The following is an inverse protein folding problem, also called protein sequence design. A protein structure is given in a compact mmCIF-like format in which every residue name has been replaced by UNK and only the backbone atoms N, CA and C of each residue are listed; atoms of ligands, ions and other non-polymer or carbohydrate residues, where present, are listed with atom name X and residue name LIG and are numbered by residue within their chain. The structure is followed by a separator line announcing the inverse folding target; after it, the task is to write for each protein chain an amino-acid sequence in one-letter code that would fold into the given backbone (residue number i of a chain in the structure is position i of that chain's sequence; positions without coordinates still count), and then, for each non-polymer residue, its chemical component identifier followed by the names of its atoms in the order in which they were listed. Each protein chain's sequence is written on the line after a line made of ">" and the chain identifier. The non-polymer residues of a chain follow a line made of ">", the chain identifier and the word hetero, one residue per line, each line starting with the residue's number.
data_IF_386694822674
#
_entry.id   IF_386694822674
#
_cell.length_a   1.000
_cell.length_b   1.000
_cell.length_c   1.000
_cell.angle_alpha   90.00
_cell.angle_beta   90.00
_cell.angle_gamma   90.00
#
_symmetry.space_group_name_H-M   'P 1'
#
loop_
_entity.id
_entity.type
_entity.pdbx_description
1 polymer ?
#
# COMPACT_ATOMS: atom_id res chain seq x y z
N UNK A 1 -4.97 -8.46 29.91
CA UNK A 1 -3.59 -9.16 29.13
C UNK A 1 -3.41 -9.58 30.04
N UNK A 2 -3.01 -11.17 30.11
CA UNK A 2 -2.10 -12.22 30.82
C UNK A 2 -1.10 -11.81 30.69
N UNK A 3 0.02 -12.01 31.78
CA UNK A 3 1.16 -12.14 31.70
C UNK A 3 1.94 -13.13 30.75
N UNK A 4 1.33 -13.92 30.88
CA UNK A 4 1.41 -15.45 29.65
C UNK A 4 1.42 -15.27 27.96
N UNK A 5 0.19 -14.25 27.67
CA UNK A 5 0.52 -13.72 26.32
C UNK A 5 1.79 -12.93 26.16
N UNK A 6 2.28 -12.07 27.27
CA UNK A 6 3.56 -10.85 26.79
C UNK A 6 4.64 -12.00 26.37
N UNK A 7 5.23 -13.06 27.44
CA UNK A 7 5.71 -13.95 27.67
C UNK A 7 6.22 -14.41 26.30
N UNK A 8 5.03 -15.59 25.76
CA UNK A 8 5.16 -15.78 24.55
C UNK A 8 4.94 -14.81 23.09
N UNK A 9 4.68 -13.72 23.51
CA UNK A 9 5.37 -12.92 22.34
C UNK A 9 6.70 -12.21 22.19
N UNK A 10 6.84 -12.47 23.98
CA UNK A 10 8.93 -12.10 23.41
C UNK A 10 9.54 -13.56 22.96
N UNK A 11 9.01 -14.54 23.83
CA UNK A 11 9.19 -16.03 22.68
C UNK A 11 9.64 -15.50 21.48
N UNK A 12 8.62 -15.80 20.36
CA UNK A 12 8.59 -15.40 19.40
C UNK A 12 9.37 -14.76 18.49
N UNK A 13 9.67 -13.05 19.20
CA UNK A 13 9.95 -12.20 18.23
C UNK A 13 11.59 -12.18 18.37
N UNK A 14 11.79 -12.87 19.62
CA UNK A 14 13.61 -13.11 20.31
C UNK A 14 14.14 -14.16 20.07
N UNK A 15 13.18 -15.12 19.73
CA UNK A 15 13.72 -16.57 19.65
C UNK A 15 13.98 -16.74 17.98
N UNK A 16 15.59 -16.43 17.21
CA UNK A 16 16.05 -16.92 16.16
C UNK A 16 15.60 -18.30 15.88
N UNK A 17 15.98 -19.25 16.86
CA UNK A 17 15.86 -21.09 16.53
C UNK A 17 14.60 -21.26 16.10
N UNK A 18 13.62 -20.61 17.03
CA UNK A 18 12.22 -21.02 16.61
C UNK A 18 11.65 -20.54 15.79
N UNK A 19 11.99 -19.50 15.17
CA UNK A 19 11.34 -18.79 13.78
C UNK A 19 11.61 -19.32 12.67
N UNK A 20 12.06 -20.89 12.71
CA UNK A 20 12.08 -21.91 11.11
C UNK A 20 11.29 -23.74 12.25
N UNK A 21 10.85 -23.33 13.24
CA UNK A 21 10.37 -24.54 14.08
C UNK A 21 8.74 -24.42 14.52
N UNK A 22 8.23 -25.59 13.29
CA UNK A 22 6.31 -25.93 12.83
C UNK A 22 5.83 -25.88 13.76
N UNK A 23 6.73 -26.56 15.31
CA UNK A 23 5.66 -26.59 16.14
C UNK A 23 5.32 -25.16 17.24
N UNK A 24 6.50 -24.49 17.09
CA UNK A 24 6.66 -22.86 17.67
C UNK A 24 5.48 -22.23 16.96
N UNK A 25 5.55 -22.54 15.71
CA UNK A 25 4.66 -21.91 14.57
C UNK A 25 3.13 -22.20 14.80
N UNK A 26 2.45 -23.19 15.27
CA UNK A 26 1.53 -23.91 15.57
C UNK A 26 0.77 -22.58 17.23
N UNK A 27 1.65 -23.04 17.86
CA UNK A 27 1.72 -22.17 19.59
C UNK A 27 1.27 -20.78 18.96
N UNK A 28 1.85 -20.06 18.11
CA UNK A 28 2.03 -18.56 17.96
C UNK A 28 1.12 -18.52 17.04
N UNK A 29 0.28 -19.44 16.17
CA UNK A 29 -1.04 -19.18 15.31
C UNK A 29 -2.28 -19.45 16.23
N UNK A 30 -1.68 -19.60 17.62
CA UNK A 30 -3.00 -19.56 18.80
C UNK A 30 -3.24 -18.27 19.43
N UNK A 31 -1.83 -17.38 19.33
CA UNK A 31 -1.54 -16.47 19.96
C UNK A 31 -2.57 -15.15 19.30
N UNK A 32 -3.59 -14.37 19.93
CA UNK A 32 -4.04 -13.25 19.28
C UNK A 32 -2.92 -12.29 19.86
N UNK A 33 -2.83 -11.14 18.39
CA UNK A 33 -1.90 -10.19 19.00
C UNK A 33 -2.37 -9.31 20.00
N UNK A 34 -1.96 -8.74 20.91
CA UNK A 34 -2.61 -7.85 21.98
C UNK A 34 -2.97 -6.45 21.38
N UNK A 35 -4.42 -6.65 20.97
CA UNK A 35 -5.71 -5.46 20.23
C UNK A 35 -5.16 -4.28 20.76
N UNK A 36 -5.42 -4.33 22.03
CA UNK A 36 -5.34 -2.75 22.74
C UNK A 36 -3.75 -2.01 22.50
N UNK A 37 -2.41 -2.80 22.50
CA UNK A 37 -1.66 -2.36 22.00
C UNK A 37 -1.49 -1.41 20.65
N UNK A 38 -2.58 -1.96 19.28
CA UNK A 38 -2.18 -1.84 18.57
C UNK A 38 -3.09 -0.77 18.08
N UNK A 39 -4.19 -0.46 18.98
CA UNK A 39 -5.39 0.83 19.53
C UNK A 39 -5.93 1.03 18.12
N UNK A 40 -6.08 1.81 17.43
CA UNK A 40 -6.60 2.52 16.48
C UNK A 40 -6.04 1.47 14.54
N UNK A 41 -5.16 1.08 14.81
CA UNK A 41 -4.51 0.73 13.66
C UNK A 41 -4.75 -1.22 13.73
N UNK A 42 -5.20 -1.60 14.36
CA UNK A 42 -5.92 -3.07 14.99
C UNK A 42 -6.81 -3.40 13.61
N UNK A 43 -7.65 -2.86 13.17
CA UNK A 43 -8.89 -3.09 11.87
C UNK A 43 -8.13 -3.01 10.60
N UNK A 44 -7.06 -1.88 10.84
CA UNK A 44 -6.39 -1.79 9.17
C UNK A 44 -5.43 -2.87 9.07
N UNK A 45 -4.54 -3.23 10.43
CA UNK A 45 -3.36 -4.06 10.33
C UNK A 45 -3.89 -5.60 9.46
N UNK A 46 -5.43 -6.08 10.23
CA UNK A 46 -5.81 -6.69 10.39
C UNK A 46 -6.79 -7.23 8.48
N UNK A 47 -7.43 -6.09 8.50
CA UNK A 47 -7.63 -5.78 6.94
C UNK A 47 -6.45 -6.12 5.94
N UNK A 48 -4.93 -5.56 6.42
CA UNK A 48 -4.04 -5.95 5.10
C UNK A 48 -3.02 -7.09 4.80
N UNK A 49 -3.75 -8.47 6.38
CA UNK A 49 -3.01 -9.10 6.62
C UNK A 49 -3.81 -10.35 5.61
N UNK A 50 -5.27 -9.98 6.35
CA UNK A 50 -6.46 -11.13 5.70
C UNK A 50 -6.22 -10.76 3.91
N UNK A 51 -6.51 -9.17 3.27
CA UNK A 51 -6.02 -9.54 2.32
C UNK A 51 -5.09 -10.22 1.84
N UNK A 52 -4.07 -10.35 2.03
CA UNK A 52 -2.84 -10.98 1.50
C UNK A 52 -2.96 -12.31 1.24
N UNK A 53 -3.25 -12.75 2.87
CA UNK A 53 -4.00 -14.13 2.52
C UNK A 53 -4.92 -14.30 1.74
N UNK A 54 -5.91 -13.81 1.78
CA UNK A 54 -7.02 -14.28 0.74
C UNK A 54 -6.89 -14.13 -0.42
N UNK A 55 -5.71 -13.27 -0.81
CA UNK A 55 -4.93 -13.48 -2.37
C UNK A 55 -4.28 -14.94 -2.78
N UNK A 56 -3.52 -15.25 -1.31
CA UNK A 56 -2.74 -16.50 -1.47
C UNK A 56 -3.76 -17.68 -1.85
N UNK A 57 -4.71 -17.64 -1.21
CA UNK A 57 -5.97 -18.91 -0.95
C UNK A 57 -6.51 -18.60 -2.08
N UNK A 58 -7.22 -17.47 -3.05
CA UNK A 58 -7.45 -17.45 -4.40
C UNK A 58 -6.52 -18.12 -5.57
N UNK A 59 -5.47 -16.92 -4.98
CA UNK A 59 -4.12 -17.44 -6.11
C UNK A 59 -3.84 -18.86 -6.71
N UNK A 60 -3.68 -19.76 -5.46
CA UNK A 60 -3.47 -22.06 -5.30
C UNK A 60 -4.48 -22.20 -6.12
N UNK A 61 -5.81 -21.75 -6.34
CA UNK A 61 -6.87 -22.30 -7.42
C UNK A 61 -6.87 -21.59 -8.80
N UNK A 62 -5.66 -21.00 -9.08
CA UNK A 62 -5.27 -20.45 -10.22
C UNK A 62 -4.15 -22.11 -11.16
N UNK A 63 -5.52 -22.68 -12.18
CA UNK A 63 -3.95 -23.30 -12.97
C UNK A 63 -3.70 -22.68 -14.30
N UNK A 64 -2.24 -22.64 -14.47
CA UNK A 64 -1.76 -21.84 -15.43
C UNK A 64 -2.11 -22.53 -17.10
N UNK A 65 -3.30 -23.62 -17.01
CA UNK A 65 -3.82 -24.06 -18.50
C UNK A 65 -4.70 -23.47 -18.73
N UNK A 66 -5.49 -22.86 -17.99
CA UNK A 66 -6.73 -21.87 -17.77
C UNK A 66 -6.62 -20.53 -18.39
N UNK A 67 -5.11 -19.71 -17.85
CA UNK A 67 -4.25 -18.69 -18.44
C UNK A 67 -4.45 -18.79 -20.44
N UNK A 68 -5.59 -18.62 -20.96
CA UNK A 68 -5.51 -18.95 -22.07
C UNK A 68 -6.75 -18.01 -22.56
N UNK A 69 -6.74 -17.32 -24.14
CA UNK A 69 -8.06 -16.22 -24.71
C UNK A 69 -9.22 -17.07 -24.72
N UNK A 70 -9.01 -18.28 -24.58
CA UNK A 70 -10.81 -18.59 -24.26
C UNK A 70 -11.02 -19.17 -22.93
N UNK A 71 -11.07 -18.82 -21.95
CA UNK A 71 -11.59 -19.36 -20.36
C UNK A 71 -12.82 -19.49 -20.38
N UNK A 72 -13.10 -20.87 -19.86
CA UNK A 72 -14.25 -21.37 -19.88
C UNK A 72 -14.65 -21.82 -17.93
N UNK A 73 -15.91 -20.77 -18.06
CA UNK A 73 -15.95 -20.57 -16.22
C UNK A 73 -16.84 -22.53 -15.93
N UNK A 74 -17.46 -23.34 -16.85
CA UNK A 74 -17.43 -24.81 -16.29
C UNK A 74 -16.13 -25.62 -16.04
N UNK A 75 -14.81 -25.36 -16.99
CA UNK A 75 -13.70 -26.09 -16.26
C UNK A 75 -13.17 -25.34 -15.39
N UNK A 76 -13.13 -24.10 -14.80
CA UNK A 76 -12.69 -23.75 -13.51
C UNK A 76 -13.91 -24.16 -12.41
N UNK A 77 -15.31 -24.33 -12.67
CA UNK A 77 -15.71 -24.56 -11.87
C UNK A 77 -15.78 -26.14 -11.95
N UNK A 78 -15.33 -27.04 -12.45
CA UNK A 78 -15.10 -28.77 -12.02
C UNK A 78 -13.70 -28.72 -11.87
N UNK A 79 -12.76 -28.12 -11.97
CA UNK A 79 -11.54 -28.29 -11.27
C UNK A 79 -11.14 -27.81 -9.52
N UNK A 80 -12.09 -26.48 -9.44
CA UNK A 80 -12.41 -26.22 -8.03
C UNK A 80 -12.98 -26.91 -7.38
N UNK A 81 -13.84 -27.79 -8.13
CA UNK A 81 -15.00 -28.64 -7.27
C UNK A 81 -14.21 -29.74 -6.76
N UNK A 82 -13.27 -30.27 -6.99
CA UNK A 82 -12.29 -31.21 -6.95
C UNK A 82 -11.71 -30.97 -6.01
N UNK A 83 -10.39 -29.91 -6.28
CA UNK A 83 -9.89 -29.60 -5.56
C UNK A 83 -10.16 -29.09 -3.93
N UNK A 84 -11.22 -28.43 -3.90
CA UNK A 84 -11.99 -28.62 -2.49
C UNK A 84 -12.56 -29.66 -2.01
N UNK A 85 -13.28 -30.77 -2.96
CA UNK A 85 -13.35 -32.04 -2.41
C UNK A 85 -12.17 -32.90 -1.68
N UNK A 86 -10.80 -32.53 -2.67
CA UNK A 86 -9.75 -32.81 -1.67
C UNK A 86 -9.25 -32.05 -0.49
N UNK A 87 -9.18 -31.09 -0.25
CA UNK A 87 -8.78 -30.11 0.58
C UNK A 87 -9.66 -30.17 1.89
N UNK A 88 -10.89 -30.54 1.86
CA UNK A 88 -12.09 -29.92 3.26
C UNK A 88 -12.61 -31.95 3.32
N UNK A 89 -12.82 -32.27 2.28
CA UNK A 89 -13.29 -33.45 2.42
C UNK A 89 -14.81 -33.61 2.98
N UNK A 90 -14.82 -34.13 4.27
CA UNK A 90 -16.24 -34.20 4.44
C UNK A 90 -16.43 -33.53 5.79
N UNK A 91 -15.66 -32.71 6.21
CA UNK A 91 -15.77 -31.50 7.50
C UNK A 91 -16.37 -30.67 7.10
N UNK A 92 -17.34 -30.61 5.77
CA UNK A 92 -17.92 -29.59 5.83
C UNK A 92 -19.36 -30.01 5.47
N UNK A 93 -20.68 -29.69 5.00
CA UNK A 93 -21.37 -29.71 4.61
C UNK A 93 -21.95 -29.53 3.16
N UNK A 94 -22.52 -30.63 2.39
CA UNK A 94 -22.59 -30.44 1.14
C UNK A 94 -22.90 -29.24 0.36
N UNK A 95 -23.98 -28.59 1.13
CA UNK A 95 -24.69 -26.87 0.69
C UNK A 95 -23.28 -25.94 1.32
N UNK A 96 -22.39 -25.97 2.28
CA UNK A 96 -21.51 -25.28 2.31
C UNK A 96 -20.84 -25.53 1.66
N UNK A 97 -19.79 -26.42 1.02
CA UNK A 97 -19.31 -27.12 -0.06
C UNK A 97 -19.67 -26.39 -1.53
N UNK A 98 -20.94 -26.46 -2.00
CA UNK A 98 -21.74 -25.94 -3.44
C UNK A 98 -21.19 -24.72 -3.48
N UNK A 99 -21.78 -23.33 -2.19
CA UNK A 99 -21.41 -22.13 -1.83
C UNK A 99 -20.09 -21.31 -1.97
N UNK A 100 -19.09 -22.56 -1.53
CA UNK A 100 -17.75 -22.06 -1.63
C UNK A 100 -17.45 -22.24 -2.82
N UNK A 101 -17.13 -23.30 -3.29
CA UNK A 101 -17.01 -23.64 -4.66
C UNK A 101 -17.66 -22.47 -5.40
N UNK A 102 -19.27 -22.18 -5.93
CA UNK A 102 -19.74 -21.14 -6.68
C UNK A 102 -18.35 -19.77 -6.72
N UNK A 103 -18.48 -19.86 -5.22
CA UNK A 103 -17.71 -18.31 -5.03
C UNK A 103 -16.32 -17.81 -5.06
N UNK A 104 -15.79 -19.24 -4.73
CA UNK A 104 -14.28 -19.69 -5.69
C UNK A 104 -13.83 -19.36 -6.94
N UNK A 105 -15.10 -19.92 -7.63
CA UNK A 105 -14.87 -20.28 -9.03
C UNK A 105 -15.21 -18.80 -9.48
N UNK A 106 -15.88 -18.00 -9.37
CA UNK A 106 -16.24 -16.63 -9.99
C UNK A 106 -14.89 -16.07 -9.55
N UNK A 107 -14.71 -16.00 -8.39
CA UNK A 107 -13.17 -15.01 -8.21
C UNK A 107 -11.81 -15.68 -8.79
N UNK A 108 -12.04 -16.79 -9.07
CA UNK A 108 -10.83 -17.18 -9.67
C UNK A 108 -11.00 -17.40 -11.12
N UNK A 109 -11.93 -17.38 -11.87
CA UNK A 109 -12.41 -16.81 -13.15
C UNK A 109 -11.99 -15.37 -13.44
N UNK A 110 -12.82 -14.56 -12.62
CA UNK A 110 -12.20 -12.83 -12.98
C UNK A 110 -10.45 -12.78 -12.82
N UNK A 111 -10.29 -13.66 -11.95
CA UNK A 111 -8.49 -13.13 -11.87
C UNK A 111 -8.05 -13.86 -12.83
N UNK A 112 -8.52 -15.05 -13.65
CA UNK A 112 -7.85 -15.39 -14.89
C UNK A 112 -8.35 -14.25 -16.42
N UNK A 113 -9.27 -13.67 -15.86
CA UNK A 113 -9.80 -12.97 -17.28
C UNK A 113 -8.23 -11.62 -16.85
N UNK A 114 -8.60 -11.42 -15.64
CA UNK A 114 -7.40 -10.17 -15.44
C UNK A 114 -6.34 -10.20 -16.06
N UNK A 115 -5.44 -11.98 -15.43
CA UNK A 115 -4.47 -12.49 -16.03
C UNK A 115 -4.27 -12.17 -17.31
N UNK A 116 -5.19 -12.74 -18.11
CA UNK A 116 -4.77 -12.62 -19.66
C UNK A 116 -4.61 -11.28 -20.49
N UNK A 117 -5.61 -10.30 -19.32
CA UNK A 117 -5.44 -8.77 -19.91
C UNK A 117 -3.94 -8.22 -19.50
N UNK A 118 -3.01 -9.01 -18.47
CA UNK A 118 -2.01 -8.55 -18.78
C UNK A 118 -0.86 -8.79 -19.97
N UNK A 119 -1.49 -10.00 -20.82
CA UNK A 119 -0.54 -10.45 -22.04
C UNK A 119 -0.67 -9.42 -23.22
N UNK A 120 -1.66 -8.65 -22.59
CA UNK A 120 -1.89 -6.99 -23.77
C UNK A 120 -1.23 -5.82 -23.11
N UNK A 121 -0.74 -5.34 -24.09
CA UNK A 121 0.21 -3.83 -23.72
C UNK A 121 -0.81 -3.09 -22.84
N UNK A 122 -0.02 -2.67 -22.31
CA UNK A 122 -0.74 -1.02 -21.31
C UNK A 122 -1.06 -0.04 -22.07
N UNK A 123 -1.99 0.47 -22.12
CA UNK A 123 -2.13 1.44 -22.85
C UNK A 123 -1.54 2.88 -22.46
N UNK A 124 -0.79 3.76 -23.60
CA UNK A 124 -0.25 4.60 -23.46
C UNK A 124 -0.85 5.36 -22.63
N UNK A 125 -0.41 6.47 -21.66
CA UNK A 125 -1.25 7.84 -21.44
C UNK A 125 -1.12 8.76 -22.18
N UNK A 126 -2.08 9.08 -22.42
CA UNK A 126 -2.61 10.22 -23.95
C UNK A 126 -2.65 11.65 -23.24
N UNK A 127 -1.66 12.40 -23.63
CA UNK A 127 -1.82 13.80 -23.34
C UNK A 127 -3.05 14.27 -23.00
N UNK A 128 -3.99 13.98 -23.49
CA UNK A 128 -5.58 14.26 -23.49
C UNK A 128 -6.17 13.62 -22.06
N UNK A 129 -5.38 12.52 -21.85
CA UNK A 129 -6.10 11.94 -20.46
C UNK A 129 -5.51 13.10 -19.24
N UNK A 130 -3.71 13.30 -19.42
CA UNK A 130 -3.52 14.25 -18.95
C UNK A 130 -4.00 15.46 -18.33
N UNK A 131 -5.11 15.99 -19.50
CA UNK A 131 -5.49 17.30 -19.05
C UNK A 131 -6.88 17.06 -19.05
N UNK A 132 -7.38 15.90 -18.99
CA UNK A 132 -8.74 15.52 -18.29
C UNK A 132 -8.64 15.56 -17.16
N UNK A 133 -7.46 14.64 -16.57
CA UNK A 133 -7.27 14.14 -15.07
C UNK A 133 -7.24 15.67 -14.64
N UNK A 134 -6.24 16.95 -15.05
CA UNK A 134 -5.83 17.84 -14.53
C UNK A 134 -7.22 19.04 -14.28
N UNK A 135 -8.14 18.74 -15.15
CA UNK A 135 -9.52 19.89 -15.25
C UNK A 135 -10.87 18.81 -14.05
N UNK A 136 -10.29 17.36 -13.42
CA UNK A 136 -11.24 17.24 -12.68
C UNK A 136 -10.25 17.42 -11.37
N UNK A 137 -9.05 17.31 -10.91
CA UNK A 137 -8.50 17.90 -9.74
C UNK A 137 -8.67 19.46 -9.64
N UNK A 138 -8.84 20.49 -10.74
CA UNK A 138 -9.00 21.64 -10.23
C UNK A 138 -7.59 22.51 -10.45
N UNK A 139 -7.65 23.85 -10.16
CA UNK A 139 -6.61 24.90 -10.41
C UNK A 139 -5.29 24.57 -9.62
N UNK A 140 -5.84 23.61 -8.42
CA UNK A 140 -4.49 23.78 -7.26
C UNK A 140 -4.51 22.12 -7.31
N UNK A 141 -4.19 21.34 -8.26
CA UNK A 141 -4.06 20.02 -8.01
C UNK A 141 -2.96 19.43 -6.92
N UNK A 142 -3.40 18.53 -5.68
CA UNK A 142 -2.98 17.69 -5.00
C UNK A 142 -2.62 16.53 -5.53
N UNK A 143 -1.58 15.98 -4.76
CA UNK A 143 -1.33 14.45 -5.06
C UNK A 143 -2.20 13.93 -3.99
N UNK A 144 -2.93 12.54 -4.85
CA UNK A 144 -4.27 11.87 -4.17
C UNK A 144 -3.47 11.23 -2.97
N UNK A 145 -2.42 10.46 -2.81
CA UNK A 145 -1.95 10.13 -1.92
C UNK A 145 -1.40 10.55 -0.59
N UNK A 146 -0.62 11.79 -0.97
CA UNK A 146 0.12 12.89 0.06
C UNK A 146 -0.47 13.96 0.38
N UNK A 147 -1.53 14.51 -0.23
CA UNK A 147 -1.93 16.06 -0.28
C UNK A 147 -0.87 16.91 -0.87
N UNK A 148 0.49 16.74 -1.00
CA UNK A 148 1.11 17.10 -1.72
C UNK A 148 0.65 18.59 -2.71
N UNK A 149 0.98 19.77 -2.39
CA UNK A 149 0.25 20.50 -3.16
C UNK A 149 1.27 21.14 -4.41
N UNK A 150 1.47 20.57 -5.96
CA UNK A 150 2.02 20.04 -7.22
C UNK A 150 2.20 21.99 -7.49
N UNK A 151 3.95 22.69 -7.92
CA UNK A 151 3.84 23.88 -8.07
C UNK A 151 3.45 23.73 -9.73
N UNK A 152 3.46 25.02 -9.68
CA UNK A 152 3.09 25.25 -11.60
C UNK A 152 3.91 24.85 -12.33
N UNK A 153 5.51 24.86 -12.33
CA UNK A 153 5.75 24.13 -12.99
C UNK A 153 5.40 22.64 -13.06
N UNK A 154 5.60 21.67 -12.15
CA UNK A 154 5.12 20.59 -12.21
C UNK A 154 3.53 20.00 -13.26
N UNK A 155 2.65 21.27 -12.52
CA UNK A 155 1.77 21.04 -13.48
C UNK A 155 1.59 21.12 -15.15
N UNK A 156 2.51 22.31 -15.50
CA UNK A 156 2.91 22.78 -16.61
C UNK A 156 3.57 21.57 -17.30
N UNK A 157 4.81 20.72 -16.81
CA UNK A 157 5.42 20.05 -16.89
C UNK A 157 4.58 18.66 -17.70
N UNK A 158 3.38 18.48 -16.95
CA UNK A 158 2.39 17.06 -16.98
C UNK A 158 2.31 17.08 -18.79
N UNK A 159 2.17 18.13 -19.24
CA UNK A 159 1.64 18.16 -20.56
C UNK A 159 2.39 18.65 -21.90
N UNK A 160 3.57 19.21 -21.21
CA UNK A 160 4.53 20.14 -22.09
C UNK A 160 5.51 18.87 -22.69
N UNK A 161 6.21 19.43 -23.77
CA UNK A 161 6.91 18.86 -24.89
C UNK A 161 8.43 19.08 -24.15
N UNK A 162 9.23 17.78 -24.47
CA UNK A 162 10.43 17.91 -23.60
C UNK A 162 11.34 19.22 -23.63
N UNK A 163 11.16 19.81 -24.55
CA UNK A 163 11.88 21.26 -24.36
C UNK A 163 11.07 22.16 -24.22
N UNK A 164 10.12 22.42 -23.78
CA UNK A 164 8.81 23.83 -23.30
C UNK A 164 9.07 23.12 -21.38
N UNK A 165 9.83 21.96 -21.24
CA UNK A 165 9.76 21.85 -19.23
C UNK A 165 10.56 22.96 -18.72
N UNK A 166 10.12 23.52 -17.84
CA UNK A 166 10.38 24.39 -16.74
C UNK A 166 11.09 23.53 -15.40
N UNK A 167 11.79 23.88 -15.04
CA UNK A 167 12.87 23.88 -13.82
C UNK A 167 11.97 23.86 -12.40
N UNK A 168 11.88 22.31 -11.68
CA UNK A 168 11.57 22.14 -10.21
C UNK A 168 12.46 22.47 -9.12
N UNK A 169 12.28 23.35 -8.62
CA UNK A 169 13.26 23.79 -7.28
C UNK A 169 12.93 22.83 -6.50
N UNK A 170 14.64 22.38 -5.65
CA UNK A 170 13.95 21.16 -4.89
C UNK A 170 14.41 21.72 -3.85
N UNK A 171 13.24 21.51 -2.31
CA UNK A 171 13.84 21.78 -1.25
C UNK A 171 14.99 22.13 -0.56
N UNK A 172 15.07 22.53 0.20
CA UNK A 172 16.63 22.51 1.11
C UNK A 172 16.71 21.66 2.43
N UNK A 173 15.50 21.22 2.78
CA UNK A 173 15.04 20.92 3.95
C UNK A 173 13.81 19.52 3.42
N UNK A 174 13.72 18.27 3.33
CA UNK A 174 13.11 17.17 3.25
C UNK A 174 12.82 16.63 4.87
N UNK A 175 11.33 15.75 4.75
CA UNK A 175 11.06 15.49 6.28
C UNK A 175 11.67 14.19 6.25
N UNK A 176 12.08 13.53 7.01
CA UNK A 176 13.12 11.85 7.27
C UNK A 176 11.83 10.74 7.10
N UNK A 177 10.71 11.30 7.82
CA UNK A 177 9.62 10.15 7.57
C UNK A 177 8.85 10.13 6.30
N UNK A 178 8.90 10.97 5.44
CA UNK A 178 8.40 11.13 3.79
C UNK A 178 9.80 12.27 3.11
N UNK A 179 10.70 11.38 2.74
CA UNK A 179 11.97 12.07 1.98
C UNK A 179 11.44 12.20 0.78
N UNK A 180 10.85 12.79 0.30
CA UNK A 180 10.36 13.63 -0.44
C UNK A 180 10.99 14.79 -1.39
N UNK A 181 11.34 14.92 -2.52
CA UNK A 181 12.11 15.55 -2.71
C UNK A 181 13.44 15.94 -2.88
N UNK A 182 14.09 14.23 -2.82
CA UNK A 182 15.66 13.87 -2.53
C UNK A 182 15.97 14.43 -4.13
N UNK A 183 15.09 13.77 -4.98
CA UNK A 183 15.40 14.08 -6.69
C UNK A 183 14.10 14.93 -7.34
N UNK A 184 14.34 15.42 -8.63
CA UNK A 184 13.34 16.28 -9.26
C UNK A 184 12.32 15.24 -9.72
N UNK A 185 11.97 14.59 -9.90
CA UNK A 185 11.06 13.20 -10.35
C UNK A 185 9.96 13.03 -8.71
N UNK A 186 10.59 13.28 -7.34
CA UNK A 186 9.77 13.64 -6.70
C UNK A 186 8.39 14.08 -6.42
N UNK A 187 8.72 15.41 -7.33
CA UNK A 187 8.28 16.69 -6.87
C UNK A 187 7.05 16.25 -8.36
N UNK A 188 7.56 15.54 -9.30
CA UNK A 188 6.93 16.01 -10.87
C UNK A 188 5.27 15.49 -10.24
N UNK A 189 4.00 15.58 -11.01
CA UNK A 189 2.96 14.94 -11.40
C UNK A 189 2.99 13.75 -12.23
N UNK A 190 2.71 12.37 -12.09
CA UNK A 190 2.43 11.11 -12.18
C UNK A 190 1.10 10.86 -12.32
N UNK A 191 0.53 9.67 -13.54
CA UNK A 191 -0.78 9.55 -13.47
C UNK A 191 -0.28 7.79 -13.14
N UNK A 192 -0.87 7.94 -11.94
CA UNK A 192 -1.24 6.01 -11.46
C UNK A 192 -2.04 5.42 -11.39
N UNK A 193 -2.20 4.26 -11.43
CA UNK A 193 -3.55 3.31 -11.15
C UNK A 193 -3.72 3.28 -9.39
N UNK A 194 -5.20 3.15 -9.34
CA UNK A 194 -5.43 3.33 -8.08
C UNK A 194 -5.64 1.29 -7.81
N UNK A 195 -5.87 0.85 -8.53
CA UNK A 195 -5.28 -0.48 -8.22
C UNK A 195 -4.42 -1.04 -9.92
N UNK A 196 -3.48 -1.82 -9.06
CA UNK A 196 -2.02 -1.45 -10.20
C UNK A 196 -2.57 -2.82 -11.54
N UNK A 197 -2.14 -1.86 -12.68
CA UNK A 197 -1.99 -2.55 -13.67
C UNK A 197 -1.60 -3.96 -13.70
N UNK A 198 -0.69 -4.26 -13.36
CA UNK A 198 0.18 -5.73 -12.73
C UNK A 198 -0.40 -6.58 -12.21
N UNK A 199 -1.67 -5.84 -11.47
CA UNK A 199 -2.39 -6.67 -10.67
C UNK A 199 -3.92 -6.92 -11.04
N UNK A 200 -3.94 -6.49 -12.55
CA UNK A 200 -5.36 -6.82 -13.40
C UNK A 200 -6.31 -5.64 -13.29
N UNK A 201 -5.43 -4.02 -12.91
CA UNK A 201 -5.91 -2.75 -12.86
C UNK A 201 -6.27 -2.38 -14.34
N UNK A 202 -7.69 -1.92 -14.37
CA UNK A 202 -8.23 -1.23 -16.11
C UNK A 202 -7.05 0.36 -16.43
N UNK A 203 -6.94 0.49 -17.81
CA UNK A 203 -6.55 1.55 -18.20
C UNK A 203 -7.86 2.71 -18.62
N UNK A 204 -8.67 2.69 -17.18
CA UNK A 204 -9.60 3.35 -17.48
C UNK A 204 -9.34 5.12 -16.74
N UNK A 205 -10.04 6.14 -16.56
CA UNK A 205 -10.31 7.29 -15.85
C UNK A 205 -10.19 7.39 -14.61
N UNK A 206 -11.05 5.86 -14.62
CA UNK A 206 -11.86 5.93 -12.74
C UNK A 206 -10.70 5.33 -11.99
N UNK A 207 -9.78 4.05 -12.49
CA UNK A 207 -8.57 3.66 -12.16
C UNK A 207 -7.68 4.94 -12.03
N UNK A 208 -7.77 5.85 -12.86
CA UNK A 208 -6.41 6.81 -12.81
C UNK A 208 -6.51 8.13 -11.60
N UNK A 209 -5.02 8.21 -10.80
CA UNK A 209 -4.77 9.12 -9.98
C UNK A 209 -3.73 10.23 -10.22
N UNK A 210 -3.65 11.34 -10.00
CA UNK A 210 -2.67 12.42 -10.07
C UNK A 210 -1.88 11.82 -8.55
N UNK A 211 -0.47 11.81 -8.61
CA UNK A 211 0.08 11.57 -7.32
C UNK A 211 1.72 11.87 -7.75
N UNK A 212 2.57 12.55 -6.71
CA UNK A 212 3.01 12.98 -7.37
C UNK A 212 4.50 11.54 -7.20
N UNK A 213 5.67 11.57 -8.06
CA UNK A 213 6.50 11.16 -8.20
C UNK A 213 7.20 10.14 -7.00
N UNK A 214 7.35 10.85 -5.44
CA UNK A 214 8.15 9.94 -4.48
C UNK A 214 6.75 8.95 -4.40
N UNK A 215 5.39 9.60 -4.06
CA UNK A 215 4.15 8.47 -3.55
C UNK A 215 4.51 7.48 -5.13
N UNK A 216 4.32 7.84 -6.38
CA UNK A 216 4.40 6.56 -7.34
C UNK A 216 5.59 5.43 -6.99
N UNK A 217 6.55 6.22 -6.66
CA UNK A 217 8.02 5.35 -6.63
C UNK A 217 7.71 4.48 -5.18
N UNK A 218 6.99 4.92 -4.34
CA UNK A 218 6.70 4.35 -2.74
C UNK A 218 5.98 3.34 -2.92
N UNK A 219 4.42 3.19 -3.77
CA UNK A 219 3.10 2.84 -4.07
C UNK A 219 3.62 1.38 -4.36
N UNK A 220 4.69 2.01 -5.62
CA UNK A 220 4.39 0.68 -6.71
C UNK A 220 3.52 0.05 -7.39
N UNK A 221 3.57 -1.46 -7.06
CA UNK A 221 2.34 -1.95 -7.73
C UNK A 221 2.34 -2.89 -6.24
N UNK A 222 2.53 -2.35 -5.34
CA UNK A 222 1.83 -2.72 -3.50
C UNK A 222 -0.21 -2.32 -3.67
N UNK A 223 -0.11 -3.47 -2.81
CA UNK A 223 -1.86 -3.57 -3.02
C UNK A 223 -2.24 -3.45 -1.32
N UNK A 224 -0.92 -4.04 -0.44
CA UNK A 224 -0.78 -4.66 0.99
C UNK A 224 0.10 -4.40 1.54
N UNK A 225 -0.06 -3.72 3.14
CA UNK A 225 1.71 -3.27 3.79
C UNK A 225 2.32 -4.33 4.04
N UNK A 226 2.08 -5.49 3.52
CA UNK A 226 2.79 -7.10 3.69
C UNK A 226 3.82 -7.45 2.64
N UNK A 227 3.41 -6.89 1.45
CA UNK A 227 3.65 -7.25 0.47
C UNK A 227 5.18 -7.22 -0.26
N UNK A 228 6.01 -6.82 0.35
CA UNK A 228 7.46 -6.68 0.40
C UNK A 228 7.60 -6.26 1.99
N UNK A 229 9.08 -7.01 2.64
CA UNK A 229 9.44 -7.21 4.08
C UNK A 229 9.43 -5.69 4.49
N UNK A 230 9.10 -5.49 5.80
CA UNK A 230 8.96 -4.53 6.86
C UNK A 230 10.09 -4.60 7.81
N UNK A 231 10.81 -3.61 8.17
CA UNK A 231 11.94 -3.72 8.96
C UNK A 231 12.41 -2.24 9.44
N UNK A 232 12.42 -2.13 11.06
CA UNK A 232 13.10 -0.81 11.09
C UNK A 232 14.39 -0.74 10.68
N UNK A 233 14.89 0.17 10.65
CA UNK A 233 16.37 0.34 9.54
C UNK A 233 17.26 1.56 10.92
N UNK A 234 17.58 1.34 12.04
CA UNK A 234 17.99 2.31 12.40
C UNK A 234 19.52 2.96 12.31
N UNK A 235 20.13 2.15 11.18
CA UNK A 235 21.17 3.12 11.12
C UNK A 235 21.37 4.22 9.86
N UNK A 236 19.64 4.08 8.97
CA UNK A 236 19.87 5.22 8.57
C UNK A 236 19.69 6.19 9.25
N UNK A 237 19.88 7.76 8.19
CA UNK A 237 19.48 8.90 9.17
C UNK A 237 17.68 9.16 8.48
N UNK A 238 17.54 8.49 7.45
CA UNK A 238 15.93 8.78 7.05
C UNK A 238 14.93 7.45 7.79
N UNK A 239 14.60 7.84 8.57
CA UNK A 239 13.96 6.61 9.33
C UNK A 239 12.71 6.67 8.99
N UNK A 240 11.89 5.60 9.00
CA UNK A 240 12.32 4.42 8.22
C UNK A 240 12.08 4.16 7.16
N UNK A 241 13.43 3.64 6.41
CA UNK A 241 13.54 3.53 5.10
C UNK A 241 12.23 2.22 4.43
N UNK A 242 11.93 1.50 5.01
CA UNK A 242 11.58 0.13 4.67
C UNK A 242 9.28 0.31 5.28
N UNK A 243 9.25 1.30 5.96
CA UNK A 243 7.73 1.49 6.02
C UNK A 243 7.08 2.73 5.54
N UNK A 244 8.04 3.25 3.85
CA UNK A 244 7.32 4.49 3.08
C UNK A 244 6.16 3.70 2.69
N UNK A 245 5.96 2.30 2.25
CA UNK A 245 4.71 2.46 1.91
C UNK A 245 3.51 2.07 2.88
N UNK A 246 3.72 2.03 3.91
CA UNK A 246 2.65 2.05 5.40
C UNK A 246 2.91 3.70 5.33
N UNK A 247 3.66 4.49 5.26
CA UNK A 247 3.39 5.68 5.08
C UNK A 247 2.52 6.49 4.33
N UNK A 248 2.43 5.95 3.19
CA UNK A 248 1.38 6.21 2.02
C UNK A 248 0.35 5.52 2.61
N UNK A 249 0.34 4.42 2.62
CA UNK A 249 -0.54 3.50 2.90
C UNK A 249 -1.27 4.35 3.74
N UNK A 250 -0.84 4.91 5.13
CA UNK A 250 -1.81 4.73 6.49
C UNK A 250 -2.44 6.67 5.93
N UNK A 251 -1.86 7.34 5.01
CA UNK A 251 -1.89 8.91 5.08
C UNK A 251 -3.12 8.47 3.82
N UNK A 252 -2.80 7.73 2.90
CA UNK A 252 -3.97 7.43 1.53
C UNK A 252 -5.60 6.85 2.57
N UNK A 253 -5.29 5.84 3.28
CA UNK A 253 -6.49 5.48 3.60
C UNK A 253 -7.48 6.29 4.95
N UNK A 254 -6.44 7.41 5.53
CA UNK A 254 -6.61 8.11 6.34
C UNK A 254 -7.45 9.37 6.25
N UNK A 255 -6.38 9.82 4.88
CA UNK A 255 -6.77 11.30 4.42
C UNK A 255 -7.16 12.52 5.68
N UNK A 256 -6.98 12.58 6.58
CA UNK A 256 -6.94 13.35 7.36
C UNK A 256 -5.97 13.33 8.14
N UNK A 257 -5.50 14.43 9.44
CA UNK A 257 -4.67 14.74 10.24
C UNK A 257 -5.21 14.15 11.68
N UNK A 258 -4.95 13.45 12.32
CA UNK A 258 -5.27 12.63 13.77
C UNK A 258 -4.95 13.34 14.96
N UNK A 259 -4.23 14.44 14.64
CA UNK A 259 -4.85 15.08 16.30
C UNK A 259 -5.71 15.67 16.40
N UNK A 260 -6.25 15.83 17.56
CA UNK A 260 -7.80 16.50 18.40
C UNK A 260 -7.87 17.88 18.22
N UNK A 261 -8.93 18.38 17.73
CA UNK A 261 -9.12 19.38 16.95
C UNK A 261 -8.63 19.56 15.78
N UNK A 262 -8.08 19.28 14.85
CA UNK A 262 -7.32 19.74 13.64
C UNK A 262 -8.54 19.06 12.62
N UNK A 263 -8.66 19.80 11.99
CA UNK A 263 -9.74 20.12 10.53
C UNK A 263 -8.69 19.46 9.02
N UNK A 264 -7.41 19.98 9.23
CA UNK A 264 -6.27 19.53 8.20
C UNK A 264 -6.53 18.31 7.45
N UNK A 265 -6.49 17.93 6.05
CA UNK A 265 -6.92 16.84 5.37
C UNK A 265 -6.26 17.06 3.96
N UNK A 266 -6.42 15.88 3.40
CA UNK A 266 -5.68 15.74 2.16
C UNK A 266 -5.94 16.77 1.05
N UNK A 267 -6.48 17.53 0.96
CA UNK A 267 -7.25 18.44 0.14
C UNK A 267 -6.48 19.95 0.64
N UNK A 268 -6.33 20.11 1.33
CA UNK A 268 -5.70 21.32 2.13
C UNK A 268 -4.35 21.24 2.77
N UNK A 269 -4.04 20.40 3.12
CA UNK A 269 -2.63 20.00 3.68
C UNK A 269 -1.88 18.78 3.29
N UNK A 270 -0.51 19.14 3.44
CA UNK A 270 0.31 18.16 2.88
C UNK A 270 0.22 17.12 3.99
N UNK A 271 0.09 15.84 3.87
CA UNK A 271 0.06 14.94 5.05
C UNK A 271 1.49 13.62 5.19
N UNK A 272 1.35 13.68 6.49
CA UNK A 272 3.08 12.68 6.57
C UNK A 272 2.35 11.62 8.29
N UNK A 273 3.42 11.28 8.45
CA UNK A 273 3.17 10.29 10.17
C UNK A 273 4.33 11.02 11.01
N UNK A 274 3.84 10.29 12.02
CA UNK A 274 5.15 10.85 13.29
C UNK A 274 4.37 9.52 14.03
N UNK A 275 5.29 9.23 15.28
CA UNK A 275 5.11 8.52 16.32
C UNK A 275 4.20 8.75 16.92
N UNK A 276 3.25 8.02 17.29
CA UNK A 276 2.34 8.38 18.90
C UNK A 276 2.36 7.94 20.21
N UNK A 277 3.84 7.24 19.91
CA UNK A 277 4.14 7.37 21.14
C UNK A 277 5.01 7.96 21.86
N UNK A 278 5.55 9.45 21.18
CA UNK A 278 6.66 10.33 21.07
C UNK A 278 7.91 10.25 20.05
N UNK A 279 8.39 11.52 20.35
CA UNK A 279 9.44 11.46 18.99
C UNK A 279 10.57 10.66 19.02
N UNK A 280 11.04 10.69 20.40
CA UNK A 280 12.39 9.51 20.09
C UNK A 280 11.67 7.82 19.96
N UNK A 281 10.80 7.73 19.84
CA UNK A 281 9.88 6.36 19.70
C UNK A 281 10.17 5.99 18.22
N UNK A 282 10.22 4.26 17.64
CA UNK A 282 10.49 4.36 16.52
C UNK A 282 8.55 4.33 15.50
N UNK A 283 8.88 4.63 14.55
CA UNK A 283 7.83 4.98 14.09
C UNK A 283 7.47 3.47 12.68
N UNK A 284 6.55 3.15 13.58
CA UNK A 284 6.27 1.35 12.90
C UNK A 284 4.56 1.74 12.27
N UNK A 285 4.30 0.53 11.45
CA UNK A 285 2.27 0.87 11.56
C UNK A 285 1.77 0.76 12.33
N UNK A 286 2.24 0.24 13.51
CA UNK A 286 1.15 0.34 14.80
C UNK A 286 1.64 1.52 15.29
N UNK A 287 2.48 2.49 15.42
CA UNK A 287 3.09 3.34 16.11
C UNK A 287 2.38 4.84 15.44
N UNK A 288 2.36 5.00 13.90
CA UNK A 288 2.04 5.71 13.10
C UNK A 288 0.75 6.44 13.39
N UNK A 289 1.06 7.79 13.62
CA UNK A 289 0.33 8.79 13.37
C UNK A 289 -0.20 9.71 11.93
N UNK A 290 -0.92 9.77 11.39
CA UNK A 290 -1.05 10.80 10.25
C UNK A 290 -1.68 11.90 10.60
N UNK A 291 -0.36 13.16 10.36
CA UNK A 291 -0.12 14.13 11.02
C UNK A 291 -0.51 15.27 9.70
N UNK A 292 -1.06 16.41 9.71
CA UNK A 292 -0.58 17.53 8.45
C UNK A 292 0.69 18.24 8.79
N UNK A 293 1.24 19.04 7.59
CA UNK A 293 2.87 19.52 7.88
C UNK A 293 2.83 20.98 8.89
N UNK A 294 1.46 21.17 9.58
CA UNK A 294 1.65 22.14 10.35
C UNK A 294 2.10 21.91 11.87
N UNK A 295 1.41 20.38 12.40
CA UNK A 295 1.89 19.53 13.09
C UNK A 295 3.25 18.66 13.48
N UNK A 296 3.47 18.43 11.93
CA UNK A 296 5.04 18.01 11.71
C UNK A 296 5.95 18.65 12.07
N UNK A 297 5.63 20.19 11.33
CA UNK A 297 6.98 21.21 11.60
C UNK A 297 6.69 21.52 13.15
N UNK A 298 6.31 21.12 14.38
CA UNK A 298 6.27 21.46 15.76
C UNK A 298 7.00 20.40 15.88
N UNK A 299 7.91 19.57 15.27
CA UNK A 299 8.77 18.27 16.10
C UNK A 299 10.29 18.70 15.59
N UNK A 300 11.60 18.72 16.51
CA UNK A 300 12.62 18.93 16.39
C UNK A 300 13.60 18.20 15.96
N UNK A 301 14.35 18.55 14.76
CA UNK A 301 15.48 17.49 14.20
C UNK A 301 14.31 16.26 13.05
N UNK A 302 13.04 16.90 12.70
CA UNK A 302 12.45 15.90 12.06
C UNK A 302 12.85 16.31 10.70
N UNK A 303 13.15 17.81 9.90
CA UNK A 303 13.69 18.75 8.94
C UNK A 303 15.12 18.22 8.93
N UNK A 304 15.21 17.52 7.63
CA UNK A 304 16.74 16.91 7.85
C UNK A 304 17.74 17.92 6.24
N UNK A 305 18.58 18.25 6.21
CA UNK A 305 19.02 19.51 4.83
C UNK A 305 18.89 17.91 3.86
N UNK A 306 18.43 18.62 2.88
CA UNK A 306 18.38 17.36 1.93
C UNK A 306 20.08 17.09 1.48
N UNK A 307 21.10 17.56 1.28
CA UNK A 307 22.63 17.39 0.53
C UNK A 307 23.56 16.23 1.50
N UNK A 308 22.50 15.79 2.55
CA UNK A 308 22.89 14.95 3.60
C UNK A 308 22.80 13.44 2.52
N UNK A 309 21.92 13.40 1.99
CA UNK A 309 21.71 12.65 0.96
C UNK A 309 22.07 12.27 -0.14
N UNK A 310 22.38 13.22 -0.77
CA UNK A 310 23.34 13.72 -2.00
C UNK A 310 24.05 12.68 -2.16
N UNK A 311 24.12 11.28 -2.33
CA UNK A 311 24.91 10.80 -2.81
C UNK A 311 24.61 9.87 -4.29
#
# INVERSE_FOLDING_TARGET
>A
MSLTTIKQIQSSVLNPEGAWDWDMQKEIANIKPPDLLMGVRRDMMHGEIIREWSKWIIEQFIDERNITDDISFPLILSDINQTISELVGKQISSSDKREIVIAISRVVFNRVEQLNRLRAKRANITNQLKCDLLSIYGPRPRCWLTGYQFSDEAIHNLTAKKGEMRDIKLPVFIDKYKPMGLVVRDLTIEVDHLYPFSLGGGDDIQNYRLICGWANKVKSNHISGYSAGTRADITTQLFPKRYYYWVVRLIGMRRKCEVDGCSNNIHNSELTVRSSLGDSKLVTPISMQVVCQHHASLLAGRYVKRSIYEN
#
